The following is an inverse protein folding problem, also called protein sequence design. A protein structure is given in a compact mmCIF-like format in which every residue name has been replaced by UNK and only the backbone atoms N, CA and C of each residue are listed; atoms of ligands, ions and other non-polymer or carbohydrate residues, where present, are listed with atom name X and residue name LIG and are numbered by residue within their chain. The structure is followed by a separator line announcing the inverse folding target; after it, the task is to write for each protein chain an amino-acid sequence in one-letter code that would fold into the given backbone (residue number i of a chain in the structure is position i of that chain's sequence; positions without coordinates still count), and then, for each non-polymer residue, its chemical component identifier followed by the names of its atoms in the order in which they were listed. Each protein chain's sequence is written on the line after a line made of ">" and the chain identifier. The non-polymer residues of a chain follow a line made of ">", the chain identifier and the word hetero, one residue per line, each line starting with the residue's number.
data_IF_782438486842
#
_entry.id   IF_782438486842
#
_cell.length_a   1.000
_cell.length_b   1.000
_cell.length_c   1.000
_cell.angle_alpha   90.00
_cell.angle_beta   90.00
_cell.angle_gamma   90.00
#
_symmetry.space_group_name_H-M   'P 1'
#
loop_
_entity.id
_entity.type
_entity.pdbx_description
1 polymer ?
#
# COMPACT_ATOMS: atom_id res chain seq x y z
N UNK A 1 18.89 12.91 -36.27
CA UNK A 1 17.26 12.87 -35.78
C UNK A 1 17.46 13.37 -34.34
N UNK A 2 16.79 14.37 -34.14
CA UNK A 2 16.55 14.33 -32.26
C UNK A 2 16.22 13.49 -32.12
N UNK A 3 16.46 11.94 -31.15
CA UNK A 3 16.04 11.38 -30.40
C UNK A 3 15.28 12.47 -29.27
N UNK A 4 13.95 12.69 -29.08
CA UNK A 4 13.43 13.31 -28.30
C UNK A 4 13.91 12.32 -27.08
N UNK A 5 13.99 12.51 -26.00
CA UNK A 5 13.89 11.68 -24.76
C UNK A 5 12.56 11.77 -24.22
N UNK A 6 11.30 11.19 -24.15
CA UNK A 6 10.03 11.29 -24.08
C UNK A 6 10.09 11.10 -22.72
N UNK A 7 10.81 11.20 -21.70
CA UNK A 7 10.40 10.39 -20.63
C UNK A 7 10.49 11.53 -19.55
N UNK A 8 10.72 13.00 -20.02
CA UNK A 8 11.25 14.08 -19.21
C UNK A 8 9.73 14.80 -18.60
N UNK A 9 8.70 14.28 -19.31
CA UNK A 9 6.74 14.80 -18.40
C UNK A 9 6.95 14.46 -17.70
N UNK A 10 7.46 12.98 -17.24
CA UNK A 10 7.20 11.99 -16.10
C UNK A 10 7.99 11.96 -14.62
N UNK A 11 8.98 12.96 -14.95
CA UNK A 11 10.24 13.48 -14.19
C UNK A 11 9.94 13.48 -13.05
N UNK A 12 10.27 12.97 -11.94
CA UNK A 12 10.41 13.73 -10.52
C UNK A 12 11.36 13.00 -9.89
N UNK A 13 11.86 13.35 -9.00
CA UNK A 13 12.35 12.54 -7.73
C UNK A 13 12.00 11.15 -7.19
N UNK A 14 10.54 10.80 -7.03
CA UNK A 14 10.49 9.37 -7.49
C UNK A 14 10.43 8.87 -7.96
N UNK A 15 9.94 8.84 -9.40
CA UNK A 15 10.51 8.94 -10.65
C UNK A 15 11.30 8.19 -10.97
N UNK A 16 12.65 9.16 -10.69
CA UNK A 16 13.90 8.98 -11.29
C UNK A 16 14.24 7.49 -10.01
N UNK A 17 13.83 7.39 -8.39
CA UNK A 17 14.29 6.64 -7.73
C UNK A 17 13.70 4.90 -7.90
N UNK A 18 12.31 4.98 -8.14
CA UNK A 18 11.61 4.20 -8.94
C UNK A 18 12.22 3.37 -10.19
N UNK A 19 12.87 4.25 -11.09
CA UNK A 19 13.16 3.74 -12.47
C UNK A 19 15.14 3.19 -12.32
N UNK A 20 15.42 3.59 -11.06
CA UNK A 20 17.01 2.97 -11.08
C UNK A 20 16.66 2.04 -10.43
N UNK A 21 15.72 1.84 -9.40
CA UNK A 21 15.77 0.39 -8.88
C UNK A 21 15.21 -0.69 -9.65
N UNK A 22 14.37 -0.38 -10.90
CA UNK A 22 13.88 -1.16 -12.07
C UNK A 22 14.93 -1.60 -12.71
N UNK A 23 15.54 -0.18 -13.13
CA UNK A 23 17.13 -0.53 -13.89
C UNK A 23 18.03 -1.52 -13.04
N UNK A 24 18.39 -1.85 -11.72
CA UNK A 24 19.04 -2.45 -11.23
C UNK A 24 18.37 -4.20 -11.51
N UNK A 25 17.17 -4.39 -10.86
CA UNK A 25 16.65 -5.65 -11.12
C UNK A 25 16.23 -5.91 -12.66
N UNK A 26 16.14 -5.14 -13.39
CA UNK A 26 16.19 -5.56 -14.82
C UNK A 26 17.62 -5.87 -15.66
N UNK A 27 18.49 -5.51 -15.05
CA UNK A 27 19.71 -5.99 -15.45
C UNK A 27 20.21 -7.59 -14.67
N UNK A 28 19.82 -7.40 -13.30
CA UNK A 28 20.14 -8.77 -12.58
C UNK A 28 19.08 -9.86 -13.62
N UNK A 29 17.89 -9.72 -13.85
CA UNK A 29 17.21 -10.28 -14.46
C UNK A 29 17.72 -10.64 -16.38
N UNK A 30 18.47 -10.23 -16.40
CA UNK A 30 18.66 -9.89 -17.79
C UNK A 30 17.38 -9.96 -18.51
N UNK A 31 16.66 -8.90 -18.46
CA UNK A 31 15.21 -8.42 -18.92
C UNK A 31 15.16 -8.20 -20.48
N UNK A 32 14.44 -8.83 -20.94
CA UNK A 32 14.13 -8.39 -22.30
C UNK A 32 14.38 -6.89 -23.09
N UNK A 33 15.09 -6.46 -23.80
CA UNK A 33 15.80 -5.10 -24.28
C UNK A 33 14.28 -4.47 -24.80
N UNK A 34 13.41 -5.24 -25.35
CA UNK A 34 12.49 -4.88 -25.77
C UNK A 34 11.14 -4.22 -25.08
N UNK A 35 11.19 -4.95 -24.06
CA UNK A 35 10.04 -4.73 -22.91
C UNK A 35 10.91 -3.47 -21.96
N UNK A 36 12.28 -3.64 -21.53
CA UNK A 36 13.08 -2.92 -20.57
C UNK A 36 12.38 -1.18 -20.54
N UNK A 37 12.72 -1.05 -21.65
CA UNK A 37 12.52 0.20 -22.11
C UNK A 37 10.75 0.88 -21.97
N UNK A 38 10.22 -0.27 -22.51
CA UNK A 38 8.31 0.41 -22.04
C UNK A 38 7.76 0.22 -21.27
N UNK A 39 8.58 -0.75 -19.89
CA UNK A 39 8.47 -0.41 -18.58
C UNK A 39 8.05 0.78 -17.65
N UNK A 40 9.12 1.35 -18.49
CA UNK A 40 9.33 2.75 -17.65
C UNK A 40 8.67 3.82 -18.21
N UNK A 41 7.65 3.61 -18.89
CA UNK A 41 6.78 4.68 -19.53
C UNK A 41 5.52 4.16 -19.07
N UNK A 42 4.29 4.55 -18.34
CA UNK A 42 3.05 4.39 -18.32
C UNK A 42 2.62 4.31 -19.92
N UNK A 43 1.54 3.58 -20.34
CA UNK A 43 0.61 3.33 -21.43
C UNK A 43 -0.37 4.60 -21.55
N UNK A 44 -0.68 4.96 -20.63
CA UNK A 44 -1.74 6.44 -20.61
C UNK A 44 -1.67 7.20 -19.52
N UNK A 45 -1.59 8.40 -19.79
CA UNK A 45 -1.63 9.58 -18.82
C UNK A 45 -2.74 10.24 -19.36
N UNK A 46 -3.57 10.94 -18.52
CA UNK A 46 -4.69 12.07 -18.38
C UNK A 46 -4.15 12.84 -17.90
N UNK A 47 -4.21 14.20 -18.05
CA UNK A 47 -4.30 15.38 -17.46
C UNK A 47 -5.65 16.48 -17.36
N UNK A 48 -5.97 16.55 -16.43
CA UNK A 48 -7.56 17.48 -16.90
C UNK A 48 -7.17 18.27 -15.66
N UNK A 49 -8.12 19.70 -16.25
CA UNK A 49 -8.30 21.04 -15.72
C UNK A 49 -9.69 21.13 -15.41
N UNK A 50 -10.42 21.74 -14.53
CA UNK A 50 -11.60 22.07 -14.05
C UNK A 50 -11.48 23.72 -13.23
N UNK A 51 -12.95 24.12 -13.58
CA UNK A 51 -13.01 25.03 -12.30
C UNK A 51 -13.53 24.46 -11.25
N UNK A 52 -13.62 25.17 -10.31
CA UNK A 52 -13.46 25.07 -8.73
C UNK A 52 -13.84 26.09 -8.11
N UNK A 53 -15.01 26.52 -7.80
CA UNK A 53 -15.75 27.25 -7.02
C UNK A 53 -15.97 27.14 -5.25
N UNK A 54 -15.13 27.81 -4.15
CA UNK A 54 -15.73 27.55 -3.21
C UNK A 54 -17.22 27.79 -2.28
N UNK A 55 -17.35 29.08 -2.54
CA UNK A 55 -19.02 29.30 -2.67
C UNK A 55 -19.19 30.60 -3.86
N UNK A 56 -20.76 31.34 -3.61
CA UNK A 56 -20.69 32.06 -4.92
C UNK A 56 -20.33 33.46 -4.98
N UNK A 57 -19.84 33.58 -3.69
CA UNK A 57 -18.89 34.53 -3.52
C UNK A 57 -17.20 34.83 -4.08
N UNK A 58 -16.37 33.29 -3.96
CA UNK A 58 -15.58 33.72 -4.27
C UNK A 58 -14.97 33.36 -6.19
N UNK A 59 -13.67 33.92 -5.89
CA UNK A 59 -13.32 33.81 -7.52
C UNK A 59 -13.30 32.25 -7.66
N UNK A 60 -13.11 32.11 -9.29
CA UNK A 60 -12.95 30.26 -9.89
C UNK A 60 -11.40 30.18 -9.53
N UNK A 61 -11.25 29.05 -9.10
CA UNK A 61 -9.60 28.52 -8.79
C UNK A 61 -10.14 27.26 -10.13
N UNK A 62 -8.83 27.08 -10.89
CA UNK A 62 -8.69 26.42 -11.72
C UNK A 62 -7.77 25.12 -11.00
N UNK A 63 -8.11 23.76 -11.05
CA UNK A 63 -8.11 22.81 -10.34
C UNK A 63 -7.00 21.70 -11.47
N UNK A 64 -6.20 21.32 -11.21
CA UNK A 64 -5.35 19.92 -11.87
C UNK A 64 -5.67 18.85 -11.32
N UNK A 65 -6.27 17.67 -12.07
CA UNK A 65 -6.11 16.04 -11.91
C UNK A 65 -5.70 15.40 -12.65
N UNK A 66 -5.17 14.21 -12.47
CA UNK A 66 -4.10 13.41 -13.12
C UNK A 66 -4.73 11.80 -12.64
N UNK A 67 -4.88 10.94 -13.89
CA UNK A 67 -4.75 9.75 -13.93
C UNK A 67 -4.10 8.60 -14.55
N UNK A 68 -2.88 8.05 -14.30
CA UNK A 68 -2.07 7.66 -14.63
C UNK A 68 -2.23 5.90 -14.97
N UNK A 69 -2.04 5.31 -15.80
CA UNK A 69 -2.24 3.78 -16.33
C UNK A 69 -0.77 3.08 -16.88
N UNK A 70 -0.43 2.44 -15.77
CA UNK A 70 1.08 1.92 -16.40
C UNK A 70 1.16 0.74 -17.31
N UNK A 71 0.53 -0.05 -16.81
CA UNK A 71 0.33 -1.14 -17.53
C UNK A 71 -0.99 -1.70 -17.88
N UNK A 72 -1.55 -1.81 -19.03
CA UNK A 72 -3.00 -2.54 -19.78
C UNK A 72 -2.82 -3.74 -19.73
N UNK A 73 -1.57 -4.48 -19.73
CA UNK A 73 -1.28 -6.00 -20.11
C UNK A 73 -2.27 -7.01 -19.60
N UNK A 74 -1.79 -6.95 -18.38
CA UNK A 74 -2.22 -7.43 -16.79
C UNK A 74 -4.06 -7.55 -16.50
N UNK A 75 -4.50 -6.60 -16.86
CA UNK A 75 -6.53 -6.47 -16.52
C UNK A 75 -6.95 -5.02 -16.34
N UNK A 76 -7.25 -4.80 -15.89
CA UNK A 76 -7.89 -3.15 -15.37
C UNK A 76 -6.71 -2.81 -14.59
N UNK A 77 -6.71 -1.53 -14.61
CA UNK A 77 -5.58 -0.68 -13.95
C UNK A 77 -6.62 -0.65 -12.59
N UNK A 78 -5.37 -0.31 -11.33
CA UNK A 78 -5.76 -0.38 -9.99
C UNK A 78 -4.76 0.35 -9.30
N UNK A 79 -5.48 1.66 -8.43
CA UNK A 79 -4.84 2.41 -7.71
C UNK A 79 -5.45 3.33 -7.02
N UNK A 80 -4.96 4.13 -6.01
CA UNK A 80 -5.43 5.49 -5.22
C UNK A 80 -5.78 6.37 -6.02
N UNK A 81 -6.59 7.40 -5.66
CA UNK A 81 -6.79 8.91 -5.72
C UNK A 81 -6.32 9.47 -4.26
N UNK A 82 -5.06 10.42 -4.27
CA UNK A 82 -4.26 11.50 -3.92
C UNK A 82 -5.17 12.69 -3.64
N UNK A 83 -5.55 13.38 -2.96
CA UNK A 83 -6.01 14.67 -2.78
C UNK A 83 -4.64 15.54 -1.99
N UNK A 84 -3.68 16.10 -2.26
CA UNK A 84 -2.63 16.79 -1.91
C UNK A 84 -2.00 18.29 -3.14
N UNK A 85 -1.92 19.13 -2.14
CA UNK A 85 -1.51 20.13 -2.77
C UNK A 85 -0.43 20.01 -4.36
N UNK A 86 0.45 19.50 -3.63
CA UNK A 86 1.87 19.24 -4.59
C UNK A 86 1.66 17.66 -5.18
N UNK A 87 0.87 17.29 -5.32
CA UNK A 87 0.14 16.35 -6.44
C UNK A 87 0.54 16.78 -7.91
N UNK A 88 1.63 15.78 -8.42
CA UNK A 88 2.11 16.25 -10.22
C UNK A 88 2.10 14.76 -10.65
N UNK A 89 2.34 15.32 -12.03
CA UNK A 89 2.70 14.01 -13.29
C UNK A 89 3.73 13.18 -12.42
N UNK A 90 4.94 13.95 -12.14
CA UNK A 90 5.90 12.65 -11.73
C UNK A 90 5.50 12.05 -11.38
N UNK A 91 5.46 12.41 -9.88
CA UNK A 91 4.96 11.39 -8.72
C UNK A 91 3.69 10.44 -8.80
N UNK A 92 2.60 10.93 -9.52
CA UNK A 92 1.53 10.25 -9.48
C UNK A 92 1.76 8.88 -10.75
N UNK A 93 3.17 9.06 -11.71
CA UNK A 93 3.51 8.25 -12.82
C UNK A 93 3.95 7.06 -11.85
N UNK A 94 5.22 7.87 -11.00
CA UNK A 94 6.07 6.96 -9.92
C UNK A 94 4.87 5.84 -9.22
N UNK A 95 4.11 6.19 -8.69
CA UNK A 95 3.79 5.69 -7.96
C UNK A 95 2.02 4.68 -8.95
N UNK A 96 2.14 4.74 -9.63
CA UNK A 96 1.62 3.60 -10.90
C UNK A 96 2.47 2.73 -11.40
N UNK A 97 3.71 3.11 -11.48
CA UNK A 97 4.51 1.87 -11.70
C UNK A 97 4.80 1.32 -10.53
N UNK A 98 4.94 0.96 -9.24
CA UNK A 98 5.45 0.36 -7.92
C UNK A 98 3.43 -0.19 -7.93
N UNK A 99 2.29 0.35 -8.18
CA UNK A 99 1.37 0.10 -7.59
C UNK A 99 1.35 -1.20 -8.65
N UNK A 100 1.66 -1.52 -10.30
CA UNK A 100 1.95 -2.74 -11.13
C UNK A 100 2.85 -3.80 -10.50
N UNK A 101 4.07 -3.35 -9.80
CA UNK A 101 4.89 -4.68 -9.20
C UNK A 101 4.27 -4.92 -7.86
N UNK A 102 3.39 -4.38 -6.79
CA UNK A 102 2.55 -4.79 -5.91
C UNK A 102 1.65 -5.48 -6.27
N UNK A 103 0.96 -5.41 -7.58
CA UNK A 103 -0.20 -5.90 -7.45
C UNK A 103 0.19 -7.58 -8.05
N UNK A 104 1.46 -7.15 -9.14
CA UNK A 104 1.79 -8.81 -9.61
C UNK A 104 2.40 -9.23 -8.57
N UNK A 105 3.38 -9.12 -7.63
CA UNK A 105 3.91 -9.49 -6.32
C UNK A 105 2.70 -10.67 -6.24
N UNK A 106 1.66 -10.67 -5.46
CA UNK A 106 0.64 -10.80 -4.78
C UNK A 106 -0.46 -11.65 -5.90
N UNK A 107 -0.12 -11.31 -7.23
CA UNK A 107 -0.74 -12.54 -8.15
C UNK A 107 -1.84 -11.82 -8.66
N UNK A 108 -2.20 -10.56 -8.55
CA UNK A 108 -3.85 -10.05 -8.72
C UNK A 108 -3.63 -9.60 -10.51
N UNK A 109 -4.52 -9.68 -10.77
CA UNK A 109 -4.82 -9.27 -12.30
C UNK A 109 -5.20 -8.20 -12.63
N UNK A 110 -4.38 -7.30 -12.48
CA UNK A 110 -4.03 -5.61 -12.25
C UNK A 110 -2.66 -5.28 -12.97
N UNK A 111 -3.01 -4.27 -13.50
CA UNK A 111 -2.27 -3.09 -13.58
C UNK A 111 -1.65 -2.17 -12.57
N UNK A 112 -0.96 -1.66 -12.70
CA UNK A 112 -0.33 -0.26 -11.88
C UNK A 112 -1.38 1.07 -12.33
N UNK A 113 -2.27 1.96 -11.90
CA UNK A 113 -2.66 3.06 -11.41
C UNK A 113 -2.22 3.90 -10.63
N UNK A 114 -2.94 5.29 -10.57
CA UNK A 114 -2.66 6.24 -9.64
C UNK A 114 -3.16 7.33 -10.67
N UNK A 115 -3.94 7.90 -9.10
CA UNK A 115 -4.66 9.30 -9.83
C UNK A 115 -4.55 10.34 -8.46
N UNK A 116 -4.50 11.78 -8.87
CA UNK A 116 -4.36 12.81 -8.12
C UNK A 116 -5.15 14.02 -8.34
N UNK A 117 -5.55 14.89 -7.40
CA UNK A 117 -5.91 16.21 -7.70
C UNK A 117 -4.73 17.23 -6.50
N UNK A 118 -4.51 18.15 -7.52
CA UNK A 118 -3.31 18.85 -6.48
C UNK A 118 -4.35 20.39 -6.03
N UNK A 119 -4.61 19.73 -5.33
CA UNK A 119 -5.58 20.51 -3.97
C UNK A 119 -5.12 20.23 -2.16
N UNK A 120 -4.94 20.97 -1.81
CA UNK A 120 -5.07 21.13 -0.38
C UNK A 120 -6.72 20.40 0.41
N UNK A 121 -7.08 19.22 0.66
CA UNK A 121 -8.23 18.86 1.05
C UNK A 121 -8.37 19.30 3.07
N UNK A 122 -7.24 19.91 3.30
CA UNK A 122 -7.87 20.11 4.65
C UNK A 122 -8.74 21.16 5.10
N UNK A 123 -8.23 22.25 4.07
CA UNK A 123 -9.65 23.89 4.29
C UNK A 123 -10.60 23.30 3.73
N UNK A 124 -11.28 22.37 2.91
CA UNK A 124 -12.31 21.99 2.24
C UNK A 124 -13.44 21.60 2.77
N UNK A 125 -14.61 22.22 3.03
CA UNK A 125 -16.01 21.57 3.54
C UNK A 125 -16.05 19.80 2.72
N UNK A 126 -17.17 19.59 3.50
CA UNK A 126 -17.42 18.24 3.08
C UNK A 126 -18.06 18.58 1.14
N UNK A 127 -19.21 19.86 1.96
CA UNK A 127 -19.02 20.00 0.18
C UNK A 127 -18.60 20.03 -0.84
N UNK A 128 -17.94 21.18 -0.81
CA UNK A 128 -16.43 21.56 -1.22
C UNK A 128 -15.61 19.83 -2.01
N UNK A 129 -15.59 19.01 -0.96
CA UNK A 129 -14.72 18.24 -1.70
C UNK A 129 -15.55 16.73 -2.24
N UNK A 130 -16.76 17.17 -2.22
CA UNK A 130 -17.72 16.52 -2.99
C UNK A 130 -17.90 17.34 -4.42
N UNK A 131 -17.88 18.36 -4.60
CA UNK A 131 -17.85 19.19 -5.96
C UNK A 131 -16.94 18.83 -6.73
N UNK A 132 -15.44 18.99 -5.92
CA UNK A 132 -14.56 18.53 -6.50
C UNK A 132 -14.57 16.97 -7.07
N UNK A 133 -14.48 16.23 -6.21
CA UNK A 133 -14.71 14.74 -6.34
C UNK A 133 -15.68 14.00 -7.79
N UNK A 134 -16.97 14.86 -7.62
CA UNK A 134 -18.02 14.64 -8.82
C UNK A 134 -17.26 14.93 -9.83
N UNK A 135 -16.54 16.10 -10.23
CA UNK A 135 -16.37 17.05 -11.40
C UNK A 135 -14.95 15.67 -11.82
N UNK A 136 -14.33 15.49 -10.54
CA UNK A 136 -12.90 15.07 -11.31
C UNK A 136 -13.49 13.48 -11.47
N UNK A 137 -13.98 12.60 -11.09
CA UNK A 137 -14.66 11.42 -11.65
C UNK A 137 -15.06 12.08 -12.77
N UNK A 138 -16.26 13.03 -13.40
CA UNK A 138 -16.82 13.31 -14.95
C UNK A 138 -15.79 13.45 -15.90
N UNK A 139 -14.71 14.09 -15.42
CA UNK A 139 -13.07 13.94 -16.19
C UNK A 139 -12.87 12.73 -16.52
N UNK A 140 -12.73 11.81 -15.19
CA UNK A 140 -12.02 10.49 -15.76
C UNK A 140 -12.68 9.31 -16.65
N UNK A 141 -14.07 9.57 -16.65
CA UNK A 141 -14.94 8.80 -17.43
C UNK A 141 -14.49 8.00 -18.35
N UNK A 142 -13.79 8.44 -19.44
CA UNK A 142 -13.46 8.15 -20.56
C UNK A 142 -12.01 7.13 -20.16
N UNK A 143 -11.24 7.13 -18.88
CA UNK A 143 -10.71 5.70 -18.90
C UNK A 143 -10.67 4.98 -17.48
N UNK A 144 -11.55 5.26 -17.02
CA UNK A 144 -12.19 4.57 -15.55
C UNK A 144 -13.30 3.82 -16.08
N UNK A 145 -13.19 2.40 -15.51
CA UNK A 145 -14.33 1.53 -15.82
C UNK A 145 -14.30 0.00 -14.87
N UNK A 146 -15.34 -0.79 -14.24
CA UNK A 146 -15.17 -1.55 -13.44
C UNK A 146 -14.19 -3.31 -14.27
N UNK A 147 -14.23 -2.48 -15.65
CA UNK A 147 -12.88 -3.65 -16.20
C UNK A 147 -12.12 -2.86 -16.98
N UNK A 148 -11.83 -1.87 -16.65
CA UNK A 148 -10.97 -0.85 -17.52
C UNK A 148 -9.90 -0.42 -16.13
N UNK A 149 -9.95 0.43 -14.70
CA UNK A 149 -9.76 1.44 -14.19
C UNK A 149 -10.11 1.11 -12.97
N UNK A 150 -9.79 0.88 -11.80
CA UNK A 150 -10.40 1.22 -10.89
C UNK A 150 -9.74 1.88 -9.93
N UNK A 151 -10.54 3.09 -9.39
CA UNK A 151 -10.09 3.90 -8.09
C UNK A 151 -9.72 3.40 -7.01
N UNK A 152 -9.27 3.70 -5.95
CA UNK A 152 -9.02 3.89 -4.40
C UNK A 152 -8.63 4.66 -3.84
N UNK A 153 -8.88 4.60 -2.20
CA UNK A 153 -8.82 5.98 -1.55
C UNK A 153 -6.82 5.69 -1.69
N UNK A 154 -6.56 6.90 -0.65
CA UNK A 154 -5.04 7.12 -1.10
C UNK A 154 -5.42 8.55 0.04
N UNK A 155 -3.95 9.04 0.16
CA UNK A 155 -4.17 10.29 0.95
C UNK A 155 -5.04 11.66 0.37
N UNK A 156 -5.29 12.17 1.78
CA UNK A 156 -6.44 13.05 1.77
C UNK A 156 -8.31 12.37 0.96
N UNK A 157 -7.78 11.21 0.49
CA UNK A 157 -9.25 10.63 0.28
C UNK A 157 -9.71 9.29 1.09
N UNK A 158 -10.95 9.28 1.22
CA UNK A 158 -11.38 8.16 2.10
C UNK A 158 -12.53 7.61 1.53
N UNK A 159 -12.95 6.81 2.40
CA UNK A 159 -14.46 5.82 1.67
C UNK A 159 -15.47 7.01 1.10
N UNK A 160 -15.85 8.15 2.06
CA UNK A 160 -16.88 8.93 1.56
C UNK A 160 -16.65 9.45 0.04
N UNK A 161 -15.19 9.83 -0.24
CA UNK A 161 -14.61 9.94 -1.58
C UNK A 161 -14.95 9.13 -2.38
N UNK A 162 -14.48 7.53 -2.30
CA UNK A 162 -15.09 6.72 -3.23
C UNK A 162 -16.64 6.36 -3.27
N UNK A 163 -17.62 6.49 -2.40
CA UNK A 163 -18.66 6.73 -2.50
C UNK A 163 -19.64 7.75 -3.67
N UNK A 164 -19.15 8.87 -3.30
CA UNK A 164 -19.19 10.24 -4.17
C UNK A 164 -18.74 9.49 -5.93
N UNK A 165 -17.28 9.28 -5.87
CA UNK A 165 -17.18 8.20 -7.08
C UNK A 165 -17.58 7.38 -7.60
N UNK A 166 -18.62 6.29 -6.96
CA UNK A 166 -19.41 5.18 -7.18
C UNK A 166 -20.50 5.97 -8.04
N UNK A 167 -21.18 7.24 -7.03
CA UNK A 167 -22.66 7.52 -7.53
C UNK A 167 -22.34 8.29 -8.80
N UNK A 168 -21.49 9.08 -9.02
CA UNK A 168 -21.36 9.94 -10.39
C UNK A 168 -21.16 9.24 -11.17
N UNK A 169 -20.36 8.25 -11.34
CA UNK A 169 -19.92 7.05 -12.46
C UNK A 169 -21.19 6.19 -12.47
N UNK A 170 -22.14 6.00 -11.64
CA UNK A 170 -23.39 4.74 -11.76
C UNK A 170 -24.03 6.28 -12.35
N UNK A 171 -24.44 7.14 -12.17
CA UNK A 171 -25.56 7.99 -12.83
C UNK A 171 -25.20 8.17 -14.23
N UNK A 172 -23.85 8.40 -14.41
CA UNK A 172 -23.41 8.94 -16.13
C UNK A 172 -23.63 7.41 -16.66
N UNK A 173 -23.50 6.04 -16.03
CA UNK A 173 -24.03 4.71 -16.83
C UNK A 173 -25.18 4.43 -16.90
N UNK A 174 -25.97 4.94 -15.91
CA UNK A 174 -27.65 4.47 -15.59
C UNK A 174 -27.81 3.53 -14.81
N UNK A 175 -26.88 2.75 -14.41
CA UNK A 175 -27.32 1.51 -13.37
C UNK A 175 -25.82 1.99 -11.91
N UNK A 176 -26.09 1.04 -10.85
CA UNK A 176 -25.54 1.08 -9.89
C UNK A 176 -24.10 0.53 -10.57
N UNK A 177 -22.73 0.65 -10.04
CA UNK A 177 -21.63 0.14 -10.83
C UNK A 177 -20.67 0.10 -9.18
N UNK A 178 -20.83 -0.97 -8.50
CA UNK A 178 -20.40 -0.54 -7.01
C UNK A 178 -18.90 -0.97 -7.08
N UNK A 179 -18.61 -2.22 -8.36
CA UNK A 179 -16.88 -2.75 -8.69
C UNK A 179 -16.25 -1.34 -8.93
N UNK A 180 -16.50 -0.40 -9.80
CA UNK A 180 -16.17 0.80 -10.11
C UNK A 180 -15.12 1.76 -9.19
N UNK A 181 -15.13 1.05 -7.86
CA UNK A 181 -13.86 1.88 -6.83
C UNK A 181 -13.91 0.58 -6.10
N UNK A 182 -12.86 0.95 -5.33
CA UNK A 182 -12.39 -0.26 -3.50
C UNK A 182 -12.49 0.89 -2.65
N UNK A 183 -12.56 0.29 -1.56
CA UNK A 183 -12.57 1.46 0.01
C UNK A 183 -13.92 1.85 0.25
N UNK A 184 -14.94 1.26 -0.56
CA UNK A 184 -16.46 1.98 -0.29
C UNK A 184 -16.79 1.86 0.75
N UNK A 185 -17.84 2.76 1.69
CA UNK A 185 -18.76 2.12 3.22
C UNK A 185 -19.29 0.71 2.74
N UNK A 186 -19.26 0.34 3.96
CA UNK A 186 -19.86 -1.40 4.08
C UNK A 186 -21.61 -1.32 3.04
N UNK A 187 -21.84 -0.69 3.83
CA UNK A 187 -23.57 0.00 2.99
C UNK A 187 -23.43 0.17 1.44
N UNK A 188 -22.57 0.35 0.56
CA UNK A 188 -22.09 0.59 -0.33
C UNK A 188 -21.60 -0.54 -1.49
N UNK A 189 -21.62 -1.73 -0.60
CA UNK A 189 -20.44 -2.77 -0.84
C UNK A 189 -18.87 -3.11 -0.78
N UNK A 190 -18.57 -2.36 0.08
CA UNK A 190 -17.56 -2.18 0.83
C UNK A 190 -16.80 -3.39 1.48
N UNK A 191 -15.82 -3.97 1.67
CA UNK A 191 -15.38 -4.91 2.12
C UNK A 191 -15.43 -4.99 3.72
N UNK A 192 -15.50 -5.61 4.59
CA UNK A 192 -15.82 -5.52 5.98
C UNK A 192 -14.45 -6.05 6.95
N UNK A 193 -13.64 -6.41 6.12
CA UNK A 193 -12.10 -7.06 6.38
C UNK A 193 -11.05 -5.48 6.16
N UNK A 194 -11.70 -4.99 5.10
CA UNK A 194 -10.57 -3.24 4.66
C UNK A 194 -9.42 -2.95 6.20
N UNK A 195 -10.51 -2.55 7.34
CA UNK A 195 -9.72 -2.18 8.56
C UNK A 195 -8.26 -3.06 9.32
N UNK A 196 -8.47 -4.32 8.72
CA UNK A 196 -7.45 -4.98 9.52
C UNK A 196 -6.33 -6.08 8.19
N UNK A 197 -6.94 -5.92 7.05
CA UNK A 197 -6.20 -6.83 5.79
C UNK A 197 -4.66 -6.78 6.02
N UNK A 198 -4.39 -5.21 6.08
CA UNK A 198 -2.96 -4.85 6.16
C UNK A 198 -2.18 -5.56 7.00
N UNK A 199 -2.26 -4.87 8.81
CA UNK A 199 -2.37 -5.60 9.48
C UNK A 199 -2.35 -6.86 9.63
N UNK A 200 -2.80 -7.50 9.73
CA UNK A 200 -3.37 -9.00 9.75
C UNK A 200 -2.62 -9.43 9.01
N UNK A 201 -2.43 -9.22 7.18
CA UNK A 201 -1.70 -9.91 6.62
C UNK A 201 -0.17 -9.64 6.78
N UNK A 202 0.23 -8.29 7.13
CA UNK A 202 1.58 -8.03 7.66
C UNK A 202 1.75 -9.60 8.49
N UNK A 203 1.62 -9.79 9.68
CA UNK A 203 1.58 -11.14 10.74
C UNK A 203 1.92 -12.10 10.20
N UNK A 204 0.66 -12.45 9.49
CA UNK A 204 0.84 -13.77 8.17
C UNK A 204 2.22 -14.13 7.99
N UNK A 205 2.36 -12.71 7.08
CA UNK A 205 3.77 -12.98 5.96
C UNK A 205 5.04 -13.40 7.19
N UNK A 206 5.04 -12.38 8.50
CA UNK A 206 5.98 -12.27 9.51
C UNK A 206 6.13 -13.45 10.10
N UNK A 207 5.03 -14.74 10.39
CA UNK A 207 4.44 -15.76 10.94
C UNK A 207 5.46 -16.99 9.90
N UNK A 208 4.90 -16.96 8.59
CA UNK A 208 5.90 -17.49 7.63
C UNK A 208 7.45 -17.42 7.72
N UNK A 209 7.61 -16.24 7.79
CA UNK A 209 9.02 -15.84 7.44
C UNK A 209 10.12 -16.46 9.03
N UNK A 210 9.21 -16.56 10.09
CA UNK A 210 9.68 -16.95 11.58
C UNK A 210 9.93 -18.34 11.16
N UNK A 211 9.05 -19.38 10.70
CA UNK A 211 8.97 -20.61 10.23
C UNK A 211 10.39 -20.79 9.40
N UNK A 212 10.40 -19.81 8.69
CA UNK A 212 11.65 -20.31 8.05
C UNK A 212 13.01 -19.75 8.97
N UNK A 213 13.06 -19.04 10.11
CA UNK A 213 14.09 -19.11 10.99
C UNK A 213 14.03 -20.24 12.06
N UNK A 214 13.35 -20.70 11.76
CA UNK A 214 12.96 -22.44 12.50
C UNK A 214 12.27 -21.68 13.94
N UNK A 215 11.54 -20.64 13.82
CA UNK A 215 10.72 -20.47 15.12
C UNK A 215 9.38 -20.13 14.88
N UNK A 216 9.05 -20.29 15.91
CA UNK A 216 7.31 -20.64 15.98
C UNK A 216 6.86 -18.78 16.17
N UNK A 217 6.09 -18.53 15.92
CA UNK A 217 5.62 -16.99 16.02
C UNK A 217 5.03 -16.82 17.83
N UNK A 218 4.30 -17.97 18.30
CA UNK A 218 3.67 -18.08 19.27
C UNK A 218 5.08 -17.47 20.60
N UNK A 219 6.20 -18.25 19.94
CA UNK A 219 7.75 -18.09 21.13
C UNK A 219 7.69 -16.63 20.66
N UNK A 220 7.87 -15.90 19.79
CA UNK A 220 8.35 -14.64 19.28
C UNK A 220 7.54 -13.49 20.76
N UNK A 221 8.83 -12.70 20.58
CA UNK A 221 8.47 -11.23 20.98
C UNK A 221 8.47 -10.14 19.85
N UNK A 222 7.32 -9.27 19.93
CA UNK A 222 6.80 -8.42 18.81
C UNK A 222 6.78 -7.19 19.50
N UNK A 223 7.22 -5.57 19.35
CA UNK A 223 7.28 -3.99 18.86
C UNK A 223 6.46 -3.79 17.78
N UNK A 224 5.53 -2.96 18.36
CA UNK A 224 5.23 -2.64 17.22
C UNK A 224 4.54 -0.61 17.16
N UNK A 225 5.19 -0.14 16.52
CA UNK A 225 5.52 1.05 15.57
C UNK A 225 4.42 2.04 15.67
N UNK A 226 3.64 2.75 16.28
CA UNK A 226 1.95 3.10 15.57
C UNK A 226 1.08 2.34 16.03
N UNK A 227 -0.46 2.95 16.43
CA UNK A 227 -0.95 2.17 16.61
C UNK A 227 -2.71 2.47 15.61
N UNK A 228 -2.42 3.20 14.32
CA UNK A 228 -3.34 3.53 13.67
C UNK A 228 -4.15 1.71 13.14
N UNK A 229 -5.11 1.99 12.01
CA UNK A 229 -5.13 0.68 11.91
C UNK A 229 -4.38 -0.66 11.38
N UNK A 230 -2.90 -0.15 10.47
CA UNK A 230 -1.93 -0.90 10.35
C UNK A 230 -1.44 -1.52 11.60
N UNK A 231 -0.67 -0.78 12.39
CA UNK A 231 -0.31 -1.50 13.80
C UNK A 231 -1.01 -1.44 14.73
N UNK A 232 -2.60 -1.11 15.12
CA UNK A 232 -3.32 -1.89 16.07
C UNK A 232 -3.97 -3.32 15.63
N UNK A 233 -3.92 -3.81 14.47
CA UNK A 233 -4.70 -5.38 14.24
C UNK A 233 -3.24 -5.83 13.79
N UNK A 234 -2.06 -5.42 13.43
CA UNK A 234 -0.81 -6.00 13.70
C UNK A 234 -0.35 -6.55 15.11
N UNK A 235 -0.92 -5.65 16.15
CA UNK A 235 -0.78 -5.80 17.48
C UNK A 235 -1.43 -7.68 18.11
N UNK A 236 -3.35 -6.91 17.58
CA UNK A 236 -4.32 -8.16 17.57
C UNK A 236 -3.80 -9.43 17.29
N UNK A 237 -3.03 -9.27 15.38
CA UNK A 237 -3.37 -10.67 15.18
C UNK A 237 -1.91 -11.33 15.83
N UNK A 238 -0.63 -10.55 16.14
CA UNK A 238 0.31 -11.21 17.06
C UNK A 238 -0.24 -11.80 17.98
N UNK A 239 -1.28 -10.78 18.85
CA UNK A 239 -1.62 -11.69 20.25
C UNK A 239 -2.41 -12.94 20.07
N UNK A 240 -3.42 -12.61 19.22
CA UNK A 240 -4.47 -14.05 18.45
C UNK A 240 -3.59 -15.09 18.48
N UNK A 241 -2.67 -14.98 17.85
CA UNK A 241 -1.31 -16.04 17.62
C UNK A 241 -0.44 -16.57 18.76
N UNK A 242 -0.47 -15.95 19.58
CA UNK A 242 -0.03 -16.35 20.67
C UNK A 242 1.60 -15.78 21.09
N UNK A 243 2.27 -14.76 20.17
CA UNK A 243 3.13 -14.02 20.27
C UNK A 243 3.11 -12.67 21.34
N UNK A 244 4.01 -12.91 22.39
CA UNK A 244 4.00 -11.29 23.50
C UNK A 244 4.53 -9.99 22.39
N UNK A 245 4.00 -9.21 22.53
CA UNK A 245 3.44 -7.91 22.28
C UNK A 245 3.96 -7.00 23.52
N UNK A 246 5.24 -6.98 23.44
CA UNK A 246 6.14 -5.98 24.71
C UNK A 246 5.81 -4.93 24.27
N UNK A 247 5.31 -4.09 23.45
CA UNK A 247 5.60 -2.49 23.39
C UNK A 247 4.68 -2.29 22.50
N UNK A 248 4.03 -1.33 22.47
CA UNK A 248 3.61 -0.36 21.27
C UNK A 248 3.44 1.17 21.64
N UNK A 249 3.18 2.14 20.12
CA UNK A 249 3.31 3.73 20.97
C UNK A 249 2.17 4.26 19.62
N UNK A 250 1.89 5.48 20.24
CA UNK A 250 1.23 6.36 19.26
C UNK A 250 1.94 7.69 19.40
N UNK A 251 1.23 8.44 18.81
CA UNK A 251 1.90 10.39 19.09
C UNK A 251 2.03 10.91 20.18
N UNK A 252 1.00 9.93 21.25
CA UNK A 252 1.28 10.66 22.67
C UNK A 252 2.37 9.58 23.84
N UNK A 253 2.54 8.74 23.20
CA UNK A 253 3.43 8.06 23.84
C UNK A 253 3.47 6.12 23.58
N UNK A 254 4.01 6.02 24.69
CA UNK A 254 4.19 4.22 24.18
C UNK A 254 3.90 3.77 26.04
N UNK A 255 3.53 2.07 25.58
CA UNK A 255 3.55 1.14 26.76
C UNK A 255 4.18 -0.14 26.55
N UNK A 256 4.52 -0.09 27.60
CA UNK A 256 5.52 -1.70 27.83
C UNK A 256 5.20 -2.39 28.84
N UNK A 257 5.18 -3.66 28.36
CA UNK A 257 5.16 -5.03 29.48
C UNK A 257 5.96 -6.38 28.96
N UNK A 258 6.87 -6.21 29.89
CA UNK A 258 7.77 -7.36 29.45
C UNK A 258 7.09 -9.27 29.73
N UNK A 259 6.02 -9.23 30.10
CA UNK A 259 5.44 -10.16 29.95
C UNK A 259 4.53 -10.18 28.73
N UNK A 260 4.24 -9.21 27.84
CA UNK A 260 3.03 -9.06 26.70
C UNK A 260 1.90 -8.14 27.37
N UNK A 261 1.43 -7.23 26.28
CA UNK A 261 0.45 -6.30 26.50
C UNK A 261 -1.15 -7.33 26.70
N UNK A 262 -1.91 -7.35 27.16
CA UNK A 262 -3.23 -7.46 26.52
C UNK A 262 -3.94 -6.89 25.76
N UNK A 263 -3.55 -7.27 24.33
CA UNK A 263 -4.09 -6.24 23.17
C UNK A 263 -5.83 -6.04 23.40
N UNK A 264 -6.54 -6.95 23.46
CA UNK A 264 -8.07 -6.82 23.39
C UNK A 264 -8.43 -6.03 24.55
N UNK A 265 -7.75 -5.67 25.96
CA UNK A 265 -7.90 -4.59 26.51
C UNK A 265 -7.20 -3.25 26.65
N UNK A 266 -6.51 -3.08 25.80
CA UNK A 266 -5.88 -2.14 25.25
C UNK A 266 -6.32 -1.62 23.98
N UNK A 267 -7.31 -2.34 23.40
CA UNK A 267 -8.35 -2.01 22.36
C UNK A 267 -9.81 -1.16 23.11
N UNK A 268 -9.96 -1.91 24.40
CA UNK A 268 -11.26 -1.52 25.15
C UNK A 268 -10.52 0.48 25.55
N UNK A 269 -9.24 0.25 26.28
CA UNK A 269 -8.66 1.48 26.12
C UNK A 269 -8.59 3.00 25.79
N UNK A 270 -8.30 2.06 24.55
CA UNK A 270 -8.42 2.90 23.09
C UNK A 270 -9.59 3.67 22.74
N UNK A 271 -10.93 2.59 22.86
CA UNK A 271 -12.28 2.98 22.52
C UNK A 271 -12.39 4.66 23.26
N UNK A 272 -12.32 4.16 24.89
CA UNK A 272 -12.24 5.51 25.66
C UNK A 272 -11.65 6.11 25.73
N UNK A 273 -10.37 6.44 25.82
CA UNK A 273 -9.01 7.56 25.75
C UNK A 273 -8.61 7.81 24.58
N UNK A 274 -8.73 7.13 23.78
CA UNK A 274 -8.47 7.45 22.16
C UNK A 274 -6.90 7.65 21.95
N UNK A 275 -6.10 6.55 22.97
CA UNK A 275 -4.73 6.86 23.04
C UNK A 275 -4.10 5.49 24.21
N UNK A 276 -2.73 5.15 23.52
CA UNK A 276 -2.63 3.83 23.85
C UNK A 276 -1.92 4.77 25.63
N UNK A 277 -1.85 5.33 25.70
CA UNK A 277 -1.48 6.62 26.73
C UNK A 277 -2.03 6.06 28.31
N UNK A 278 -1.24 5.64 29.19
CA UNK A 278 -2.17 5.69 30.54
C UNK A 278 -2.58 4.20 30.83
N UNK A 279 -2.93 3.53 29.24
CA UNK A 279 -3.12 2.00 29.63
C UNK A 279 -2.34 1.65 30.93
N UNK A 280 -3.60 0.94 31.59
CA UNK A 280 -2.71 0.09 33.25
C UNK A 280 -2.42 -1.10 32.91
N UNK A 281 -2.30 -1.70 31.82
CA UNK A 281 -1.97 -3.17 31.71
C UNK A 281 -0.24 -3.58 31.29
N UNK A 282 0.48 -2.19 31.38
CA UNK A 282 1.30 -1.73 31.39
C UNK A 282 2.28 -0.70 32.08
N UNK A 283 3.59 -0.40 31.36
CA UNK A 283 4.15 0.80 32.39
C UNK A 283 4.40 1.69 30.96
N UNK A 284 3.98 2.82 31.69
CA UNK A 284 4.56 4.27 30.37
C UNK A 284 6.24 4.03 29.63
N UNK A 285 6.36 4.12 28.55
CA UNK A 285 7.66 3.79 27.76
C UNK A 285 8.02 5.21 27.09
N UNK A 286 8.95 5.75 27.67
CA UNK A 286 9.56 6.49 27.16
C UNK A 286 10.98 6.51 26.39
N UNK A 287 11.26 6.46 25.43
CA UNK A 287 12.19 5.89 24.66
C UNK A 287 11.81 6.00 23.47
N UNK A 288 12.92 5.49 22.73
CA UNK A 288 12.96 4.73 21.41
C UNK A 288 12.54 3.39 21.03
N UNK A 289 11.30 3.83 21.13
CA UNK A 289 10.30 1.98 20.43
C UNK A 289 11.04 1.22 19.32
N UNK A 290 11.59 1.53 18.66
CA UNK A 290 12.39 0.98 17.34
C UNK A 290 13.53 -0.16 17.54
N UNK A 291 14.36 0.82 18.64
CA UNK A 291 15.57 0.08 19.56
C UNK A 291 15.61 -0.95 20.81
N UNK A 292 14.13 -1.28 21.36
CA UNK A 292 13.90 -2.25 22.11
C UNK A 292 14.24 -3.82 21.33
N UNK A 293 14.49 -4.34 22.10
CA UNK A 293 15.15 -5.99 21.73
C UNK A 293 13.54 -6.60 22.06
N UNK A 294 13.85 -7.22 20.79
CA UNK A 294 12.51 -8.20 20.29
C UNK A 294 12.66 -8.96 18.74
N UNK A 295 12.00 -9.88 18.97
CA UNK A 295 12.21 -11.10 17.56
C UNK A 295 11.45 -10.02 16.19
N UNK A 296 10.42 -9.34 16.45
CA UNK A 296 10.03 -8.79 15.46
C UNK A 296 9.33 -7.27 15.61
N UNK A 297 10.05 -6.77 15.01
CA UNK A 297 9.61 -5.25 15.21
C UNK A 297 8.90 -4.76 13.44
N UNK A 298 7.45 -4.07 13.81
CA UNK A 298 6.99 -4.02 13.47
C UNK A 298 6.51 -2.19 13.31
N UNK A 299 7.40 -1.38 12.50
CA UNK A 299 7.17 -0.13 11.86
C UNK A 299 5.97 0.26 11.26
N UNK A 300 4.79 0.63 11.68
CA UNK A 300 3.58 0.65 11.24
C UNK A 300 3.12 2.15 11.83
N UNK A 301 3.84 3.22 11.58
CA UNK A 301 3.24 4.69 11.25
C UNK A 301 3.83 5.63 10.25
N UNK A 302 5.07 5.73 9.91
CA UNK A 302 5.21 6.57 9.13
C UNK A 302 6.49 6.28 8.32
N UNK A 303 6.74 6.67 6.97
CA UNK A 303 7.68 6.61 6.19
C UNK A 303 9.53 7.36 6.87
N UNK A 304 10.19 6.42 6.39
CA UNK A 304 11.69 7.54 7.15
C UNK A 304 11.64 7.23 9.06
N UNK A 305 11.59 6.22 9.24
CA UNK A 305 11.93 6.17 10.88
C UNK A 305 12.75 5.52 10.76
N UNK A 306 13.32 4.51 10.24
CA UNK A 306 14.73 3.96 10.25
C UNK A 306 15.58 4.60 9.58
N UNK A 307 16.56 4.79 10.03
CA UNK A 307 17.67 5.74 9.08
C UNK A 307 19.26 5.34 9.47
N UNK A 308 20.16 5.97 8.41
CA UNK A 308 21.34 5.18 8.76
C UNK A 308 21.71 5.87 10.38
N UNK A 309 21.18 6.89 10.65
CA UNK A 309 21.77 7.65 12.12
C UNK A 309 21.08 6.37 13.46
N UNK A 310 20.28 5.33 13.38
CA UNK A 310 19.32 4.57 14.15
C UNK A 310 19.57 3.13 13.93
N UNK A 311 19.91 2.68 13.00
CA UNK A 311 19.55 0.83 12.07
C UNK A 311 20.42 0.62 12.47
N UNK A 312 21.86 0.84 13.14
CA UNK A 312 22.91 0.24 14.06
C UNK A 312 22.04 -0.27 15.36
N UNK A 313 21.45 0.64 15.95
CA UNK A 313 20.39 0.26 17.41
C UNK A 313 19.69 -0.99 17.53
N UNK A 314 18.94 -0.81 15.97
CA UNK A 314 17.94 -2.14 15.87
C UNK A 314 18.45 -2.96 16.55
N UNK A 315 17.75 -4.19 17.90
CA UNK A 315 17.99 -4.86 18.16
C UNK A 315 16.77 -6.70 17.39
N UNK A 316 15.64 -5.92 16.36
CA UNK A 316 14.87 -6.77 16.68
C UNK A 316 15.54 -7.89 15.19
N UNK A 317 15.18 -8.87 15.00
CA UNK A 317 15.93 -10.16 14.39
C UNK A 317 15.27 -10.16 13.12
N UNK A 318 14.09 -9.52 13.22
CA UNK A 318 13.08 -9.37 12.01
C UNK A 318 12.15 -8.19 11.56
N UNK A 319 12.90 -7.37 11.10
CA UNK A 319 11.63 -6.11 10.47
C UNK A 319 10.65 -6.31 9.88
N UNK A 320 9.23 -5.93 10.15
CA UNK A 320 7.94 -5.92 9.02
C UNK A 320 7.51 -4.74 9.04
N UNK A 321 7.82 -4.19 7.44
CA UNK A 321 7.51 -2.71 7.08
C UNK A 321 5.95 -2.67 7.00
N UNK A 322 5.39 -2.47 7.87
CA UNK A 322 3.71 -2.18 7.77
C UNK A 322 3.27 -0.85 7.12
N UNK A 323 4.33 -0.13 7.29
CA UNK A 323 4.25 1.44 6.72
C UNK A 323 4.60 1.32 5.61
N UNK A 324 4.89 2.32 4.53
CA UNK A 324 5.38 2.69 3.44
C UNK A 324 6.91 3.50 3.44
N UNK A 325 7.64 2.51 3.06
CA UNK A 325 8.88 3.46 3.05
C UNK A 325 9.23 3.60 4.27
N UNK A 326 9.19 2.77 5.23
CA UNK A 326 9.74 3.02 7.22
C UNK A 326 11.48 3.18 7.25
N UNK A 327 11.91 2.34 5.90
CA UNK A 327 13.41 2.08 6.13
C UNK A 327 13.71 2.89 4.89
N UNK A 328 15.12 3.93 5.38
CA UNK A 328 16.19 4.61 3.68
C UNK A 328 16.66 3.36 2.88
N UNK A 329 17.04 3.57 2.77
CA UNK A 329 18.16 2.68 1.27
C UNK A 329 19.38 2.72 1.91
N UNK A 330 20.02 3.54 3.34
CA UNK A 330 20.88 3.07 3.61
C UNK A 330 20.79 2.70 4.62
N UNK A 331 19.88 2.70 5.75
CA UNK A 331 19.31 2.06 6.97
C UNK A 331 19.36 0.78 6.46
N UNK A 332 18.37 0.03 4.98
CA UNK A 332 18.70 -1.22 4.51
C UNK A 332 19.59 -1.74 4.74
N UNK A 333 20.85 -1.16 4.32
CA UNK A 333 21.95 -2.01 4.07
C UNK A 333 22.71 -1.95 5.66
N UNK A 334 22.43 -1.16 6.60
CA UNK A 334 23.13 -1.30 7.25
C UNK A 334 22.23 -2.76 8.50
N UNK A 335 20.77 -2.75 8.18
CA UNK A 335 20.04 -3.73 8.83
C UNK A 335 20.89 -5.06 8.62
N UNK A 336 21.05 -5.76 7.05
CA UNK A 336 21.25 -6.49 6.36
C UNK A 336 22.74 -6.97 6.74
N UNK A 337 23.67 -6.29 6.82
CA UNK A 337 25.18 -6.20 7.08
C UNK A 337 25.00 -6.63 8.64
N UNK A 338 23.88 -6.51 9.43
CA UNK A 338 23.79 -6.80 10.76
C UNK A 338 22.56 -8.14 10.71
N UNK A 339 22.49 -8.53 9.68
CA UNK A 339 21.76 -9.98 10.03
C UNK A 339 20.52 -10.05 9.85
N UNK A 340 19.56 -8.36 10.01
CA UNK A 340 18.59 -8.40 10.31
C UNK A 340 17.85 -8.66 8.97
N UNK A 341 16.46 -9.81 8.84
CA UNK A 341 15.73 -10.10 8.23
C UNK A 341 14.52 -8.90 7.75
N UNK A 342 14.67 -8.68 6.81
CA UNK A 342 13.72 -7.45 6.38
C UNK A 342 12.66 -7.53 5.49
N UNK A 343 11.45 -7.48 5.61
CA UNK A 343 10.41 -8.15 4.63
C UNK A 343 9.71 -6.89 4.26
N UNK A 344 9.95 -6.47 3.13
CA UNK A 344 9.80 -5.18 2.54
C UNK A 344 8.35 -5.02 2.39
N UNK A 345 7.62 -3.40 2.55
CA UNK A 345 6.86 -2.94 2.59
C UNK A 345 5.89 -3.43 1.65
N UNK A 346 6.56 -3.57 -0.04
CA UNK A 346 5.62 -3.87 -1.33
C UNK A 346 5.14 -5.44 -0.84
N UNK A 347 5.64 -6.04 -0.33
CA UNK A 347 5.11 -7.83 0.59
C UNK A 347 4.55 -7.55 1.60
N UNK A 348 4.72 -6.82 3.17
CA UNK A 348 4.78 -7.13 3.80
C UNK A 348 3.18 -5.63 4.16
N UNK A 349 2.72 -5.05 3.36
CA UNK A 349 1.20 -4.43 3.66
C UNK A 349 0.99 -4.60 2.48
N UNK A 350 0.62 -5.89 1.70
CA UNK A 350 0.09 -6.39 0.56
C UNK A 350 -0.87 -6.81 0.55
N UNK A 351 -1.36 -6.92 1.92
CA UNK A 351 -3.11 -7.46 2.60
C UNK A 351 -4.07 -6.04 2.03
N UNK A 352 -3.70 -5.01 2.12
CA UNK A 352 -4.27 -3.59 1.68
C UNK A 352 -5.26 -3.54 -0.23
N UNK A 353 -3.90 -4.35 -1.00
CA UNK A 353 -4.47 -4.40 -2.37
C UNK A 353 -5.06 -5.67 -2.26
N UNK A 354 -4.51 -6.96 -1.75
CA UNK A 354 -5.15 -7.91 -1.78
C UNK A 354 -6.82 -7.91 -1.40
N UNK A 355 -6.97 -6.72 -0.34
CA UNK A 355 -8.22 -7.06 0.20
C UNK A 355 -9.14 -6.14 -0.49
N UNK A 356 -8.76 -5.50 -1.43
CA UNK A 356 -9.42 -4.62 -2.06
C UNK A 356 -10.25 -4.91 -3.47
N UNK A 357 -8.95 -5.97 -3.86
CA UNK A 357 -9.56 -7.38 -5.10
C UNK A 357 -10.09 -8.07 -5.12
N UNK A 358 -10.69 -8.12 -3.53
CA UNK A 358 -11.90 -9.37 -3.15
C UNK A 358 -12.87 -8.49 -3.14
N UNK A 359 -12.81 -7.21 -2.24
CA UNK A 359 -14.28 -6.25 -2.67
C UNK A 359 -14.52 -5.93 -3.75
N UNK A 360 -13.80 -5.77 -5.09
CA UNK A 360 -13.85 -5.80 -6.46
C UNK A 360 -14.67 -7.21 -7.06
N UNK A 361 -13.76 -8.16 -6.54
CA UNK A 361 -14.95 -9.59 -7.14
C UNK A 361 -16.13 -9.60 -6.60
N UNK A 362 -16.55 -9.56 -5.24
CA UNK A 362 -17.66 -9.36 -4.79
C UNK A 362 -18.70 -8.65 -5.25
N UNK A 363 -18.34 -7.53 -5.51
CA UNK A 363 -19.19 -6.51 -6.18
C UNK A 363 -18.93 -6.11 -7.74
N UNK A 364 -18.33 -7.35 -8.57
CA UNK A 364 -18.62 -7.67 -10.17
C UNK A 364 -19.10 -8.60 -10.33
N UNK A 365 -19.28 -9.73 -9.02
CA UNK A 365 -20.23 -11.23 -8.96
C UNK A 365 -21.37 -11.20 -8.26
N UNK A 366 -21.30 -9.52 -7.56
CA UNK A 366 -22.91 -9.60 -7.10
C UNK A 366 -22.64 -10.96 -5.74
N UNK A 367 -21.89 -11.23 -4.94
CA UNK A 367 -21.59 -12.31 -4.36
C UNK A 367 -20.55 -12.04 -2.74
N UNK A 368 -21.12 -12.22 -1.36
CA UNK A 368 -20.76 -11.50 -0.69
C UNK A 368 -19.89 -12.89 -0.01
N UNK A 369 -18.78 -13.23 0.33
CA UNK A 369 -18.58 -13.89 0.91
C UNK A 369 -18.56 -13.62 2.69
N UNK A 370 -18.29 -14.85 3.84
CA UNK A 370 -18.53 -14.71 5.14
C UNK A 370 -16.66 -14.05 5.03
N UNK A 371 -16.73 -12.92 6.29
CA UNK A 371 -15.29 -12.49 7.00
C UNK A 371 -14.48 -13.24 7.11
N UNK A 372 -14.79 -14.51 7.55
CA UNK A 372 -14.00 -15.61 7.80
C UNK A 372 -13.17 -16.04 6.45
N UNK A 373 -13.99 -16.52 5.99
CA UNK A 373 -13.61 -16.58 4.31
C UNK A 373 -13.00 -16.09 3.56
N UNK A 374 -13.29 -14.35 3.84
CA UNK A 374 -11.98 -13.33 2.69
C UNK A 374 -10.87 -13.33 3.80
N UNK A 375 -10.84 -13.61 4.85
CA UNK A 375 -9.54 -13.52 5.63
C UNK A 375 -8.42 -14.69 5.37
N UNK A 376 -9.66 -16.01 4.94
CA UNK A 376 -8.84 -17.46 4.79
C UNK A 376 -7.96 -17.47 3.40
N UNK A 377 -8.90 -16.27 2.31
CA UNK A 377 -8.43 -16.01 1.15
C UNK A 377 -7.30 -15.33 1.08
N UNK A 378 -7.50 -14.29 1.69
CA UNK A 378 -6.44 -13.30 1.91
C UNK A 378 -5.21 -13.37 2.45
N UNK A 379 -5.47 -14.47 3.45
CA UNK A 379 -3.93 -15.36 4.04
C UNK A 379 -3.08 -16.19 2.97
N UNK A 380 -4.16 -16.80 2.42
CA UNK A 380 -3.66 -17.66 1.49
C UNK A 380 -2.54 -17.23 0.20
N UNK A 381 -3.26 -15.69 -0.45
CA UNK A 381 -2.60 -15.02 -1.36
C UNK A 381 -1.53 -14.72 -0.67
N UNK A 382 -1.24 -14.16 0.38
CA UNK A 382 0.13 -13.82 0.67
C UNK A 382 0.93 -14.88 1.38
N UNK A 383 0.91 -15.58 1.70
CA UNK A 383 1.20 -16.55 2.38
C UNK A 383 1.96 -17.54 1.36
N UNK A 384 1.73 -17.28 0.22
CA UNK A 384 1.83 -18.31 -1.21
C UNK A 384 2.76 -17.13 -1.87
N UNK A 385 2.62 -15.87 -2.07
CA UNK A 385 3.35 -14.79 -2.44
C UNK A 385 4.87 -14.99 -1.98
N UNK A 386 4.85 -14.93 -0.68
CA UNK A 386 5.92 -15.10 0.50
C UNK A 386 7.08 -16.32 0.12
N UNK A 387 5.89 -16.94 0.20
CA UNK A 387 6.99 -18.47 -0.21
C UNK A 387 7.35 -18.50 -1.61
N UNK A 388 6.77 -17.71 -2.77
CA UNK A 388 7.77 -17.73 -4.12
C UNK A 388 8.88 -16.28 -3.72
N UNK A 389 8.58 -15.38 -3.42
CA UNK A 389 9.55 -14.53 -3.02
C UNK A 389 10.89 -15.25 -2.31
N UNK A 390 10.60 -15.96 -1.23
CA UNK A 390 11.94 -16.65 -0.54
C UNK A 390 12.17 -17.43 -1.49
N UNK A 391 11.95 -17.92 -2.27
CA UNK A 391 12.18 -19.37 -3.24
C UNK A 391 13.40 -18.25 -4.34
N UNK A 392 12.82 -17.18 -4.42
CA UNK A 392 13.51 -16.38 -5.53
C UNK A 392 14.96 -15.44 -4.77
N UNK A 393 14.97 -15.03 -3.59
CA UNK A 393 15.32 -14.98 -2.62
C UNK A 393 16.58 -15.63 -2.68
N UNK A 394 16.54 -17.21 -2.04
CA UNK A 394 17.44 -18.00 -1.95
C UNK A 394 18.05 -18.07 -2.98
N UNK A 395 17.41 -18.38 -4.18
CA UNK A 395 17.69 -18.94 -5.50
C UNK A 395 18.78 -17.76 -6.33
N UNK A 396 18.42 -17.00 -6.00
CA UNK A 396 19.38 -15.46 -6.67
C UNK A 396 20.32 -15.03 -5.32
N UNK A 397 20.54 -15.63 -4.29
CA UNK A 397 21.39 -14.73 -3.22
C UNK A 397 21.04 -13.34 -2.96
N UNK A 398 19.58 -12.75 -2.87
CA UNK A 398 19.13 -11.50 -2.55
C UNK A 398 18.56 -11.25 -1.46
N UNK A 399 18.13 -10.12 -1.12
CA UNK A 399 17.54 -9.74 -0.16
C UNK A 399 15.97 -10.05 -0.53
N UNK A 400 14.80 -10.17 0.36
CA UNK A 400 13.35 -10.24 0.02
C UNK A 400 12.94 -9.07 -1.11
N UNK A 401 13.57 -7.79 -0.56
CA UNK A 401 12.86 -6.58 -1.52
C UNK A 401 13.38 -6.78 -2.93
N UNK A 402 14.43 -7.12 -3.31
CA UNK A 402 15.35 -7.53 -4.33
C UNK A 402 14.53 -8.79 -5.39
N UNK A 403 13.98 -9.63 -4.35
CA UNK A 403 13.67 -10.89 -4.82
C UNK A 403 11.77 -10.41 -5.13
N UNK A 404 11.14 -9.85 -4.37
CA UNK A 404 9.63 -9.17 -4.35
C UNK A 404 9.79 -8.35 -5.87
N UNK A 405 10.66 -7.65 -6.21
CA UNK A 405 10.60 -7.05 -7.21
C UNK A 405 11.02 -7.88 -8.61
N UNK A 406 11.98 -8.49 -8.58
CA UNK A 406 12.02 -9.70 -9.74
C UNK A 406 10.79 -10.15 -10.15
N UNK A 407 10.18 -10.83 -9.14
CA UNK A 407 8.71 -11.09 -9.36
C UNK A 407 7.62 -10.76 -9.87
N UNK A 408 7.82 -9.61 -9.73
CA UNK A 408 6.82 -8.51 -9.95
C UNK A 408 7.31 -7.77 -11.35
N UNK A 409 8.40 -7.54 -11.71
CA UNK A 409 9.29 -7.35 -12.53
C UNK A 409 8.64 -8.61 -13.78
N UNK A 410 9.47 -9.49 -13.81
CA UNK A 410 9.08 -10.80 -14.35
C UNK A 410 7.36 -11.35 -14.84
N UNK A 411 6.63 -10.88 -13.85
CA UNK A 411 5.36 -11.40 -14.32
C UNK A 411 4.41 -10.30 -15.34
N UNK A 412 4.90 -8.93 -14.96
CA UNK A 412 4.40 -8.21 -15.90
C UNK A 412 5.06 -8.09 -17.37
N UNK A 413 6.34 -8.36 -17.39
CA UNK A 413 7.22 -8.31 -18.80
C UNK A 413 6.25 -9.92 -19.51
N UNK A 414 6.36 -10.58 -18.85
CA UNK A 414 5.76 -11.86 -19.41
C UNK A 414 4.34 -11.97 -19.85
N UNK A 415 3.00 -10.92 -19.42
CA UNK A 415 2.15 -10.37 -19.74
C UNK A 415 2.46 -10.05 -21.35
N UNK A 416 3.28 -8.81 -21.40
CA UNK A 416 3.58 -8.01 -22.26
C UNK A 416 4.63 -8.27 -23.15
N UNK A 417 5.31 -9.67 -23.21
CA UNK A 417 5.33 -10.09 -24.03
C UNK A 417 4.80 -11.59 -25.06
N UNK A 418 3.65 -12.22 -23.97
CA UNK A 418 2.94 -13.13 -24.50
C UNK A 418 2.04 -12.61 -25.53
N UNK A 419 1.22 -10.99 -24.97
CA UNK A 419 0.48 -10.27 -26.14
C UNK A 419 1.12 -9.58 -27.02
N UNK A 420 2.47 -9.81 -26.88
CA UNK A 420 2.96 -9.55 -28.11
C UNK A 420 3.16 -7.64 -28.42
N UNK A 421 2.92 -7.33 -29.88
CA UNK A 421 3.05 -5.89 -30.28
C UNK A 421 1.11 -5.82 -31.04
N UNK A 422 0.68 -4.54 -30.99
CA UNK A 422 0.14 -4.02 -31.63
C UNK A 422 0.00 -3.06 -32.22
N UNK A 423 -0.31 -2.43 -33.73
CA UNK A 423 -0.77 -3.70 -34.64
C UNK A 423 0.57 -4.28 -34.69
#
# INVERSE_FOLDING_TARGET
>A
GLVMTNGDIFKSDMYDEVIRQYDEVAEMINLDPNIKERLKLPQRALTVTFPFRRDEYTEVETVIGYRVQHVLSMGPTKGGIRYAEDVNLGEVTALSILMSWKSAIVGLPYGGAKGGVAIDPRPLSRAEKQRITRRYTAELLPVIGVDKDIPAPDMGTDEQTMAWIMDTYSNFVGSPQPGIVTGKPASLGGSITRREATGRGAVAIAAAAMDKLNKKYSDSTVVVQGFGNVGRYAALASYERGAKVLAVNDLTGGVYNEKGLNIPELFKHIAKEKTVKGFSGGDPFVGEILELECDVLIPAAVGGVITSTNASNIKANVVVEGANSPTTLNADKILRDNNVLIIPDILANAGGVTGSYFEWVQNTQNYLWKEKDLYEKLIDVLESAFEEIFIISEKNNCDLRTAALIKGIKRVAAAKLTRGLFP
#
